data_IF_161147170337
#
_entry.id   IF_161147170337
#
_cell.length_a   1.000
_cell.length_b   1.000
_cell.length_c   1.000
_cell.angle_alpha   90.00
_cell.angle_beta   90.00
_cell.angle_gamma   90.00
#
_symmetry.space_group_name_H-M   'P 1'
#
loop_
_entity.id
_entity.type
_entity.pdbx_description
1 polymer ?
#
# COMPACT_ATOMS: atom_id res chain seq x y z
N UNK A 1 -27.69 28.66 31.32
CA UNK A 1 -27.37 28.02 29.79
C UNK A 1 -26.72 28.87 28.83
N UNK A 2 -25.21 27.95 28.96
CA UNK A 2 -23.84 28.94 28.67
C UNK A 2 -23.88 27.96 27.13
N UNK A 3 -23.90 28.30 26.15
CA UNK A 3 -23.38 27.43 24.88
C UNK A 3 -21.89 28.05 24.84
N UNK A 4 -21.48 26.76 25.38
CA UNK A 4 -19.67 27.29 24.67
C UNK A 4 -19.61 26.51 23.32
N UNK A 5 -18.76 27.74 22.59
CA UNK A 5 -18.56 27.54 21.39
C UNK A 5 -17.31 27.15 21.34
N UNK A 6 -16.92 25.88 21.20
CA UNK A 6 -15.61 25.04 20.28
C UNK A 6 -15.36 25.38 19.45
N UNK A 7 -14.63 26.36 18.73
CA UNK A 7 -13.45 26.68 18.04
C UNK A 7 -12.37 25.88 17.41
N UNK A 8 -12.69 24.57 16.97
CA UNK A 8 -11.45 23.74 16.29
C UNK A 8 -10.22 25.06 16.10
N UNK A 9 -9.10 24.87 15.93
CA UNK A 9 -7.98 25.56 15.58
C UNK A 9 -7.93 23.99 15.01
N UNK A 10 -7.60 24.24 13.76
CA UNK A 10 -6.53 23.21 12.53
C UNK A 10 -5.23 23.29 12.75
N UNK A 11 -4.70 22.60 13.38
CA UNK A 11 -2.95 22.71 13.56
C UNK A 11 -2.55 22.25 11.49
N UNK A 12 -2.03 23.36 10.86
CA UNK A 12 -1.64 23.17 9.72
C UNK A 12 -1.10 22.05 9.57
N UNK A 13 -0.66 20.78 10.25
CA UNK A 13 0.41 19.64 10.18
C UNK A 13 -0.20 18.32 10.26
N UNK A 14 -2.18 18.26 9.96
CA UNK A 14 -2.42 17.20 9.36
C UNK A 14 -1.85 15.78 9.87
N UNK A 15 -1.93 15.51 11.96
CA UNK A 15 -1.77 14.48 12.26
C UNK A 15 -3.02 13.56 12.15
N UNK A 16 -3.53 13.05 12.12
CA UNK A 16 -4.73 11.80 12.69
C UNK A 16 -4.56 11.02 14.10
N UNK A 17 -4.25 11.46 15.47
CA UNK A 17 -4.23 10.52 16.17
C UNK A 17 -5.33 9.84 16.85
N UNK A 18 -5.37 8.55 16.58
CA UNK A 18 -6.19 7.56 17.23
C UNK A 18 -6.38 8.03 18.56
N UNK A 19 -7.28 8.87 18.97
CA UNK A 19 -7.55 8.46 20.70
C UNK A 19 -8.96 8.00 20.59
N UNK A 20 -9.16 7.01 21.26
CA UNK A 20 -10.34 5.99 21.80
C UNK A 20 -10.66 7.10 22.68
N UNK A 21 -12.94 7.56 22.54
CA UNK A 21 -13.44 8.28 23.14
C UNK A 21 -13.02 7.63 24.83
N UNK A 22 -11.68 8.04 25.06
CA UNK A 22 -12.13 8.10 27.06
C UNK A 22 -12.89 9.19 27.81
N UNK A 23 -14.49 8.41 27.90
CA UNK A 23 -15.81 8.84 28.96
C UNK A 23 -14.89 8.83 30.04
N UNK A 24 -13.87 10.34 30.28
CA UNK A 24 -13.04 10.65 31.07
C UNK A 24 -14.16 10.96 32.48
N UNK A 25 -15.09 10.95 33.30
CA UNK A 25 -15.54 11.78 34.31
C UNK A 25 -14.72 13.30 34.57
N UNK A 26 -15.22 14.23 34.67
CA UNK A 26 -14.48 15.28 34.77
C UNK A 26 -14.58 15.63 36.24
N UNK A 27 -13.49 15.35 37.10
CA UNK A 27 -12.82 16.13 38.38
C UNK A 27 -11.59 15.81 39.24
N UNK A 28 -10.65 15.81 38.52
CA UNK A 28 -9.27 15.97 39.21
C UNK A 28 -8.74 17.48 37.96
N UNK A 29 -8.37 18.48 38.19
CA UNK A 29 -7.93 19.82 37.89
C UNK A 29 -6.48 19.63 38.63
N UNK A 30 -5.63 19.02 38.31
CA UNK A 30 -4.56 19.19 38.98
C UNK A 30 -3.51 20.52 38.42
N UNK A 31 -3.09 21.86 39.23
CA UNK A 31 -2.38 22.47 38.30
C UNK A 31 -1.21 22.70 38.26
N UNK A 32 -0.80 22.40 37.14
CA UNK A 32 0.51 22.19 36.63
C UNK A 32 1.06 23.64 35.83
N UNK A 33 1.94 24.25 35.97
CA UNK A 33 2.39 25.24 35.54
C UNK A 33 3.13 25.16 34.04
N UNK A 34 2.58 25.99 33.27
CA UNK A 34 2.75 25.75 32.02
C UNK A 34 4.76 25.85 31.92
N UNK A 35 5.17 24.82 31.49
CA UNK A 35 6.62 24.68 31.19
C UNK A 35 6.79 24.91 29.90
N UNK A 36 7.62 26.48 29.51
CA UNK A 36 7.35 26.61 28.03
C UNK A 36 8.38 25.53 27.59
N UNK A 37 7.88 25.03 26.44
CA UNK A 37 8.61 23.85 25.86
C UNK A 37 10.01 24.47 24.95
N UNK A 38 11.02 23.88 25.45
CA UNK A 38 12.59 24.63 25.21
C UNK A 38 12.28 24.53 23.21
N UNK A 39 12.83 25.86 22.77
CA UNK A 39 12.68 25.52 21.69
C UNK A 39 13.35 24.69 20.88
N UNK A 40 12.72 23.87 20.06
CA UNK A 40 12.95 22.40 19.19
C UNK A 40 13.79 23.01 18.01
N UNK A 41 15.00 22.94 18.22
CA UNK A 41 16.01 23.21 16.74
C UNK A 41 15.61 22.57 15.48
N UNK A 42 14.91 23.42 14.36
CA UNK A 42 15.02 22.51 13.21
C UNK A 42 16.07 22.49 12.58
N UNK A 43 17.00 21.03 12.83
CA UNK A 43 17.07 20.59 11.96
C UNK A 43 16.71 19.24 10.69
N UNK A 44 16.55 20.79 9.28
CA UNK A 44 15.90 19.91 8.63
C UNK A 44 17.08 19.03 7.54
N UNK A 45 16.64 17.69 7.92
CA UNK A 45 17.33 16.64 7.40
C UNK A 45 17.01 16.29 6.68
N UNK A 46 16.45 15.81 5.33
CA UNK A 46 16.11 14.62 4.53
C UNK A 46 15.37 13.52 5.02
N UNK A 47 16.01 12.90 5.81
CA UNK A 47 16.21 11.91 6.74
C UNK A 47 14.95 12.08 7.99
N UNK A 48 14.46 13.49 8.09
CA UNK A 48 13.90 13.51 9.94
C UNK A 48 12.63 13.69 9.39
N UNK A 49 12.01 13.47 8.10
CA UNK A 49 10.83 13.00 7.29
C UNK A 49 10.32 11.35 7.48
N UNK A 50 11.64 10.41 7.45
CA UNK A 50 11.52 9.13 7.55
C UNK A 50 11.36 8.44 8.64
N UNK A 51 12.08 9.32 9.83
CA UNK A 51 11.76 8.66 10.90
C UNK A 51 11.57 10.25 11.98
N UNK A 52 10.49 9.91 13.01
CA UNK A 52 10.28 10.45 14.55
C UNK A 52 10.79 9.94 15.31
N UNK A 53 11.51 10.35 16.04
CA UNK A 53 12.19 9.95 17.24
C UNK A 53 11.62 10.41 18.46
N UNK A 54 9.82 9.82 19.08
CA UNK A 54 9.39 10.40 19.90
C UNK A 54 10.00 9.55 21.65
N UNK A 55 9.79 10.06 22.64
CA UNK A 55 10.60 8.99 23.97
C UNK A 55 11.26 7.45 23.82
N UNK A 56 12.38 7.55 22.93
CA UNK A 56 12.85 6.43 22.33
C UNK A 56 12.56 5.59 21.53
N UNK A 57 11.26 5.53 21.24
CA UNK A 57 10.56 4.91 20.07
C UNK A 57 11.00 5.59 18.17
N UNK A 58 11.42 4.71 17.79
CA UNK A 58 11.58 5.10 16.53
C UNK A 58 10.50 4.93 15.21
N UNK A 59 9.85 5.74 14.99
CA UNK A 59 8.51 5.82 14.43
C UNK A 59 8.72 5.65 12.34
N UNK A 60 8.67 5.22 12.20
CA UNK A 60 9.14 5.33 10.39
C UNK A 60 7.59 5.56 9.72
N UNK A 61 8.05 6.43 9.12
CA UNK A 61 6.92 6.59 7.79
C UNK A 61 6.48 5.41 6.84
N UNK A 62 5.62 4.56 7.40
CA UNK A 62 4.85 3.97 6.41
C UNK A 62 4.77 4.00 4.95
N UNK A 63 3.71 5.42 5.03
CA UNK A 63 4.21 6.29 3.47
C UNK A 63 5.59 6.32 2.51
N UNK A 64 6.41 6.74 3.39
CA UNK A 64 7.49 6.71 2.29
C UNK A 64 7.81 5.28 2.50
N UNK A 65 8.10 4.84 3.26
CA UNK A 65 8.46 2.86 2.71
C UNK A 65 7.64 2.57 1.96
N UNK A 66 6.18 2.74 1.88
CA UNK A 66 5.83 2.13 0.56
C UNK A 66 5.95 2.43 -0.51
N UNK A 67 6.51 3.96 -0.75
CA UNK A 67 7.03 4.55 -2.19
C UNK A 67 8.33 4.05 -2.71
N UNK A 68 9.17 4.00 -1.60
CA UNK A 68 10.26 3.81 -1.62
C UNK A 68 10.47 2.02 -2.44
N UNK A 69 9.64 1.25 -1.54
CA UNK A 69 10.03 0.02 -1.83
C UNK A 69 8.63 -0.51 -3.00
N UNK A 70 7.84 0.63 -3.92
CA UNK A 70 7.02 0.22 -4.58
C UNK A 70 8.01 0.87 -5.95
N UNK A 71 8.77 1.74 -5.45
CA UNK A 71 9.89 2.36 -6.74
C UNK A 71 10.79 1.27 -6.95
N UNK A 72 11.41 0.95 -6.17
CA UNK A 72 12.52 -0.54 -6.09
C UNK A 72 12.00 -1.64 -6.87
N UNK A 73 11.03 -2.15 -6.49
CA UNK A 73 10.43 -3.58 -7.21
C UNK A 73 10.28 -2.99 -8.72
N UNK A 74 9.94 -1.43 -9.08
CA UNK A 74 9.29 -0.94 -10.05
C UNK A 74 10.28 -1.00 -11.26
N UNK A 75 11.90 -0.19 -10.80
CA UNK A 75 12.92 -0.14 -11.46
C UNK A 75 13.17 -1.05 -11.61
N UNK A 76 13.67 -2.19 -10.41
CA UNK A 76 14.34 -3.80 -10.64
C UNK A 76 13.36 -4.69 -11.77
N UNK A 77 12.27 -4.17 -11.55
CA UNK A 77 11.69 -5.23 -13.11
C UNK A 77 12.10 -4.86 -14.14
N UNK A 78 12.15 -2.91 -14.48
CA UNK A 78 12.46 -2.34 -15.55
C UNK A 78 13.87 -2.86 -15.70
N UNK A 79 14.72 -2.88 -15.27
CA UNK A 79 15.74 -3.32 -15.14
C UNK A 79 15.98 -4.61 -15.60
N UNK A 80 15.72 -5.77 -15.05
CA UNK A 80 15.49 -6.87 -14.91
C UNK A 80 15.29 -6.70 -16.94
N UNK A 81 13.88 -6.40 -17.12
CA UNK A 81 13.49 -6.44 -18.90
C UNK A 81 14.52 -5.51 -19.35
N UNK A 82 15.36 -5.00 -19.66
CA UNK A 82 15.96 -3.99 -20.13
C UNK A 82 17.29 -4.89 -20.53
N UNK A 83 18.16 -5.61 -18.97
CA UNK A 83 18.89 -6.30 -19.34
C UNK A 83 18.55 -7.52 -19.78
N UNK A 84 17.24 -8.23 -19.63
CA UNK A 84 17.27 -9.63 -21.08
C UNK A 84 17.28 -9.58 -22.51
N UNK A 85 16.77 -8.25 -22.57
CA UNK A 85 16.50 -7.67 -24.17
C UNK A 85 18.22 -7.72 -24.40
N UNK A 86 19.02 -6.53 -23.42
CA UNK A 86 20.36 -6.32 -23.99
C UNK A 86 21.14 -7.53 -23.97
N UNK A 87 20.77 -8.67 -23.65
CA UNK A 87 21.97 -9.97 -23.31
C UNK A 87 21.42 -10.71 -24.42
N UNK A 88 20.37 -10.61 -25.25
CA UNK A 88 19.91 -11.39 -25.83
C UNK A 88 19.21 -12.59 -25.42
N UNK A 89 18.99 -12.51 -24.07
CA UNK A 89 17.75 -13.67 -23.46
C UNK A 89 16.67 -13.91 -24.05
N UNK A 90 15.80 -12.58 -24.67
CA UNK A 90 14.88 -12.42 -25.77
C UNK A 90 15.29 -11.45 -26.69
N UNK A 91 14.38 -11.96 -27.53
CA UNK A 91 13.97 -10.46 -29.02
C UNK A 91 12.83 -9.64 -28.14
N UNK A 92 13.82 -8.56 -28.16
CA UNK A 92 12.91 -7.11 -27.85
C UNK A 92 12.31 -5.85 -28.54
N UNK A 93 11.37 -6.08 -29.70
CA UNK A 93 10.81 -5.62 -31.19
C UNK A 93 9.82 -5.19 -30.30
N UNK A 94 8.97 -4.81 -31.49
CA UNK A 94 7.46 -4.11 -31.42
C UNK A 94 6.76 -5.42 -31.85
N UNK A 95 6.63 -6.55 -31.87
CA UNK A 95 6.03 -7.84 -32.17
C UNK A 95 6.47 -8.57 -30.87
N UNK A 96 7.27 -9.22 -30.70
CA UNK A 96 8.41 -10.29 -29.54
C UNK A 96 8.36 -9.89 -28.38
N UNK A 97 7.83 -8.49 -27.87
CA UNK A 97 8.21 -8.03 -27.01
C UNK A 97 8.30 -9.14 -25.49
N UNK A 98 8.91 -9.89 -24.43
CA UNK A 98 8.64 -10.75 -23.72
C UNK A 98 7.49 -10.28 -22.09
N UNK A 99 7.00 -11.79 -22.06
CA UNK A 99 5.79 -11.54 -20.81
C UNK A 99 6.86 -11.22 -19.33
N UNK A 100 6.38 -10.29 -18.66
CA UNK A 100 7.17 -10.38 -17.13
C UNK A 100 7.41 -11.70 -16.70
N UNK A 101 6.27 -12.43 -16.42
CA UNK A 101 6.08 -14.13 -16.02
C UNK A 101 7.72 -14.40 -16.71
N UNK A 102 7.64 -14.49 -17.78
CA UNK A 102 9.22 -15.00 -18.75
C UNK A 102 10.48 -14.69 -18.37
N UNK A 103 10.21 -13.00 -17.91
CA UNK A 103 11.60 -11.93 -17.70
C UNK A 103 12.11 -12.56 -15.99
N UNK A 104 11.28 -13.24 -15.12
CA UNK A 104 11.21 -13.04 -13.89
C UNK A 104 11.71 -14.97 -13.58
N UNK A 105 11.19 -15.19 -14.74
CA UNK A 105 11.57 -16.93 -14.36
C UNK A 105 12.95 -17.04 -15.09
N UNK A 106 14.00 -16.19 -15.42
CA UNK A 106 15.41 -16.31 -15.35
C UNK A 106 16.28 -16.74 -13.71
N UNK A 107 17.15 -17.30 -13.96
CA UNK A 107 17.87 -17.66 -12.95
C UNK A 107 18.24 -16.98 -11.81
N UNK A 108 18.62 -15.72 -12.14
CA UNK A 108 19.11 -14.67 -11.24
C UNK A 108 17.93 -14.13 -11.43
N UNK A 109 16.62 -13.62 -11.76
CA UNK A 109 15.74 -12.98 -11.56
C UNK A 109 14.76 -13.36 -10.77
N UNK A 110 14.30 -14.51 -11.06
CA UNK A 110 13.36 -15.11 -10.13
C UNK A 110 13.96 -14.71 -8.39
N UNK A 111 14.87 -15.32 -7.91
CA UNK A 111 15.89 -15.32 -6.82
C UNK A 111 15.43 -13.48 -6.30
N UNK A 112 16.27 -12.20 -7.18
CA UNK A 112 16.05 -11.02 -6.77
C UNK A 112 14.09 -10.46 -6.90
N UNK A 113 13.24 -10.88 -7.92
CA UNK A 113 12.03 -10.90 -7.63
C UNK A 113 11.35 -11.58 -6.13
N UNK A 114 11.90 -12.97 -5.45
CA UNK A 114 10.89 -13.26 -4.32
C UNK A 114 11.42 -12.29 -3.19
N UNK A 115 12.66 -12.33 -3.27
CA UNK A 115 13.61 -11.32 -2.22
C UNK A 115 12.68 -10.00 -2.19
N UNK A 116 12.49 -9.16 -3.22
CA UNK A 116 11.70 -7.75 -3.25
C UNK A 116 10.73 -8.00 -3.12
N UNK A 117 9.75 -8.61 -3.35
CA UNK A 117 8.14 -8.92 -3.39
C UNK A 117 7.90 -9.42 -2.35
N UNK A 118 9.07 -10.43 -1.30
CA UNK A 118 8.84 -10.59 0.42
C UNK A 118 8.81 -10.02 1.27
N UNK A 119 9.92 -8.83 1.25
CA UNK A 119 10.17 -7.62 1.43
C UNK A 119 8.96 -6.48 1.36
N UNK A 120 8.67 -6.44 0.28
CA UNK A 120 7.52 -5.67 0.06
C UNK A 120 5.70 -6.06 0.67
N UNK A 121 5.58 -7.22 0.50
CA UNK A 121 4.49 -8.01 1.07
C UNK A 121 4.51 -7.80 2.24
N UNK A 122 5.54 -8.65 3.10
CA UNK A 122 5.38 -8.58 4.40
C UNK A 122 5.87 -7.14 5.17
N UNK A 123 6.75 -6.46 5.29
CA UNK A 123 7.31 -5.04 5.27
C UNK A 123 6.37 -4.37 5.48
N UNK A 124 5.49 -4.01 4.25
CA UNK A 124 4.69 -2.47 3.67
C UNK A 124 3.63 -2.97 3.43
N UNK A 125 3.26 -4.00 2.65
CA UNK A 125 2.09 -4.46 2.14
C UNK A 125 0.67 -4.82 3.45
N UNK A 126 1.13 -5.70 4.67
CA UNK A 126 0.77 -6.36 5.71
C UNK A 126 -0.02 -5.20 6.15
N UNK A 127 1.43 -4.18 6.77
CA UNK A 127 0.97 -2.79 7.38
C UNK A 127 0.11 -2.60 7.10
N UNK A 128 0.18 -1.57 5.73
CA UNK A 128 -0.98 -1.07 4.96
C UNK A 128 -2.51 -2.00 4.87
N UNK A 129 -2.40 -3.24 5.01
CA UNK A 129 -4.02 -3.72 5.12
C UNK A 129 -4.18 -3.46 6.16
N UNK A 130 -3.38 -4.09 7.33
CA UNK A 130 -3.75 -3.51 8.60
C UNK A 130 -4.21 -2.44 8.78
N UNK A 131 -3.53 -1.05 8.64
CA UNK A 131 -3.83 0.66 8.85
C UNK A 131 -5.21 0.56 7.78
N UNK A 132 -5.76 0.39 6.99
CA UNK A 132 -6.37 0.06 6.34
C UNK A 132 -7.89 -0.54 7.17
N UNK A 133 -7.53 -1.74 7.99
CA UNK A 133 -8.61 -2.61 8.42
C UNK A 133 -9.05 -1.72 9.67
N UNK A 134 -8.00 -0.95 10.67
CA UNK A 134 -8.08 -0.12 11.27
C UNK A 134 -8.93 1.23 11.23
N UNK A 135 -8.77 1.42 9.78
CA UNK A 135 -9.41 2.70 9.56
C UNK A 135 -10.90 3.01 9.39
N UNK A 136 -11.18 1.52 8.53
CA UNK A 136 -12.32 1.26 8.06
C UNK A 136 -13.43 0.53 9.64
N UNK A 137 -12.62 0.57 10.61
CA UNK A 137 -13.06 -0.30 11.88
C UNK A 137 -14.63 0.73 12.53
N UNK A 138 -15.79 0.18 12.86
CA UNK A 138 -16.95 0.79 13.24
C UNK A 138 -17.31 1.60 11.98
N UNK A 139 -16.91 1.86 11.31
CA UNK A 139 -17.34 2.30 10.32
C UNK A 139 -18.04 2.10 9.16
N UNK A 140 -17.52 0.92 8.35
CA UNK A 140 -18.62 -0.76 8.05
C UNK A 140 -18.80 -1.71 8.85
N UNK A 141 -19.27 -2.92 8.56
CA UNK A 141 -20.00 -3.93 9.15
C UNK A 141 -18.55 -4.57 9.52
N UNK A 142 -18.16 -4.94 10.61
CA UNK A 142 -17.11 -5.75 10.76
C UNK A 142 -16.86 -7.14 9.61
N UNK A 143 -17.77 -7.56 9.42
CA UNK A 143 -17.42 -8.80 8.50
C UNK A 143 -17.37 -8.59 6.89
N UNK A 144 -17.47 -7.36 6.94
CA UNK A 144 -17.11 -6.50 4.97
C UNK A 144 -15.61 -6.27 5.81
N UNK A 145 -15.03 -5.69 6.75
CA UNK A 145 -13.90 -5.36 7.18
C UNK A 145 -12.99 -6.32 7.41
N UNK A 146 -13.51 -8.04 7.90
CA UNK A 146 -12.89 -8.45 7.64
C UNK A 146 -12.38 -9.83 6.52
N UNK A 147 -13.73 -9.49 5.26
CA UNK A 147 -13.39 -10.23 4.68
C UNK A 147 -12.56 -9.86 3.60
N UNK A 148 -12.37 -8.12 3.89
CA UNK A 148 -11.29 -7.12 3.06
C UNK A 148 -10.13 -8.07 3.45
N UNK A 149 -9.75 -7.61 5.10
CA UNK A 149 -8.45 -8.14 5.58
C UNK A 149 -7.71 -9.51 5.25
N UNK A 150 -8.75 -10.42 5.30
CA UNK A 150 -8.58 -11.76 4.66
C UNK A 150 -7.83 -11.71 3.16
N UNK A 151 -8.74 -11.26 2.23
CA UNK A 151 -8.28 -11.02 0.82
C UNK A 151 -6.42 -10.58 0.50
N UNK A 152 -6.74 -9.23 1.76
CA UNK A 152 -5.28 -9.03 1.44
C UNK A 152 -4.10 -9.78 1.98
N UNK A 153 -4.57 -10.55 3.15
CA UNK A 153 -3.67 -11.79 3.90
C UNK A 153 -3.20 -12.66 2.77
N UNK A 154 -3.99 -12.99 2.10
CA UNK A 154 -4.30 -14.10 1.27
C UNK A 154 -2.98 -13.22 0.16
N UNK A 155 -2.82 -12.77 -0.37
CA UNK A 155 -2.64 -12.11 -1.07
C UNK A 155 -1.03 -11.45 -1.25
N UNK A 156 -0.49 -11.21 0.29
CA UNK A 156 0.52 -11.11 0.50
C UNK A 156 1.65 -12.30 0.46
N UNK A 157 0.80 -13.52 0.85
CA UNK A 157 1.09 -14.60 0.84
C UNK A 157 1.89 -15.04 -0.96
N UNK A 158 0.42 -14.52 -1.46
CA UNK A 158 0.24 -15.33 -3.27
C UNK A 158 1.60 -14.28 -3.97
N UNK A 159 1.68 -13.35 -3.29
CA UNK A 159 2.71 -12.68 -4.75
C UNK A 159 4.24 -13.20 -4.44
N UNK A 160 5.03 -13.53 -3.19
CA UNK A 160 6.40 -13.74 -3.45
C UNK A 160 6.37 -15.49 -4.21
N UNK A 161 5.35 -16.08 -3.89
CA UNK A 161 5.14 -17.54 -4.03
C UNK A 161 4.93 -17.64 -5.64
N UNK A 162 4.35 -16.86 -6.46
CA UNK A 162 4.68 -16.30 -8.22
C UNK A 162 6.10 -17.00 -8.45
N UNK A 163 7.19 -15.88 -7.83
CA UNK A 163 7.96 -16.28 -8.20
C UNK A 163 8.89 -17.40 -7.46
N UNK A 164 8.37 -17.75 -6.41
CA UNK A 164 9.11 -19.39 -5.76
C UNK A 164 8.80 -20.77 -6.45
N UNK A 165 7.21 -20.14 -7.34
CA UNK A 165 6.92 -21.70 -8.34
C UNK A 165 7.30 -21.28 -9.51
N UNK A 166 8.61 -21.37 -9.73
CA UNK A 166 8.64 -21.26 -11.37
C UNK A 166 7.82 -21.55 -12.55
N UNK A 167 7.52 -21.25 -14.00
CA UNK A 167 6.41 -20.56 -14.82
C UNK A 167 6.40 -22.09 -15.42
N UNK A 168 7.93 -22.48 -15.64
CA UNK A 168 8.50 -23.21 -16.39
C UNK A 168 8.30 -25.10 -16.41
N UNK A 169 8.61 -24.97 -14.75
CA UNK A 169 8.58 -26.06 -14.11
C UNK A 169 7.37 -26.44 -13.28
N UNK A 170 6.77 -25.49 -12.45
CA UNK A 170 5.31 -25.17 -11.69
C UNK A 170 4.18 -24.95 -12.14
N UNK A 171 4.37 -24.66 -13.43
CA UNK A 171 3.02 -23.51 -14.46
C UNK A 171 1.72 -23.75 -13.56
N UNK A 172 1.17 -24.91 -13.24
CA UNK A 172 0.07 -25.06 -12.51
C UNK A 172 -0.18 -23.92 -11.49
N UNK A 173 0.95 -24.37 -10.61
CA UNK A 173 0.61 -23.81 -9.62
C UNK A 173 1.31 -22.17 -9.23
N UNK A 174 2.21 -21.98 -10.10
CA UNK A 174 2.35 -20.02 -10.95
C UNK A 174 1.52 -19.65 -11.01
N UNK A 175 0.30 -20.12 -11.88
CA UNK A 175 -1.00 -19.97 -12.15
C UNK A 175 -1.94 -20.11 -10.95
N UNK A 176 -1.91 -20.76 -10.04
CA UNK A 176 -2.69 -20.79 -8.78
C UNK A 176 -2.50 -19.66 -8.59
N UNK A 177 -0.74 -19.52 -8.15
CA UNK A 177 -0.06 -18.25 -7.54
C UNK A 177 -0.78 -17.33 -8.07
N UNK A 178 -0.51 -16.70 -9.18
CA UNK A 178 -1.13 -15.62 -10.19
C UNK A 178 -2.68 -15.37 -9.91
N UNK A 179 -3.23 -16.38 -9.85
CA UNK A 179 -4.80 -15.55 -9.83
C UNK A 179 -5.33 -15.21 -8.74
N UNK A 180 -4.57 -16.38 -7.52
CA UNK A 180 -5.15 -15.96 -5.96
C UNK A 180 -4.48 -14.64 -5.84
N UNK A 181 -3.12 -14.22 -5.97
CA UNK A 181 -2.74 -12.88 -6.17
C UNK A 181 -3.33 -11.35 -6.52
N UNK A 182 -3.79 -11.75 -8.08
CA UNK A 182 -4.14 -10.59 -8.51
C UNK A 182 -5.94 -10.22 -8.87
N UNK A 183 -6.68 -11.58 -8.25
CA UNK A 183 -8.07 -11.52 -7.65
C UNK A 183 -7.81 -11.51 -6.40
N UNK A 184 -7.34 -11.87 -5.74
CA UNK A 184 -7.76 -11.43 -4.34
C UNK A 184 -7.32 -9.87 -3.90
N UNK A 185 -6.21 -9.54 -4.50
CA UNK A 185 -5.43 -7.79 -4.11
C UNK A 185 -6.65 -7.15 -5.22
N UNK A 186 -7.00 -7.37 -6.16
CA UNK A 186 -7.85 -6.81 -7.20
C UNK A 186 -9.16 -6.37 -6.66
N UNK A 187 -9.27 -7.81 -5.98
CA UNK A 187 -10.68 -7.41 -5.23
C UNK A 187 -10.77 -6.27 -3.77
N UNK A 188 -9.73 -6.61 -3.21
CA UNK A 188 -9.36 -6.09 -2.33
C UNK A 188 -9.01 -4.21 -2.70
N UNK A 189 -8.18 -4.71 -3.49
CA UNK A 189 -8.47 -2.80 -3.84
C UNK A 189 -9.63 -2.02 -4.61
N UNK A 190 -10.25 -2.96 -5.21
CA UNK A 190 -11.97 -2.73 -5.50
C UNK A 190 -12.71 -2.11 -4.32
N UNK A 191 -12.59 -3.18 -2.94
CA UNK A 191 -13.57 -3.20 -2.13
C UNK A 191 -12.90 -1.85 -1.27
N UNK A 192 -12.15 -1.81 -0.63
CA UNK A 192 -11.00 -0.60 -0.20
C UNK A 192 -11.80 0.35 -1.28
N UNK A 193 -11.40 0.92 -2.39
CA UNK A 193 -12.08 2.12 -2.85
C UNK A 193 -13.27 2.77 -2.79
N UNK A 194 -14.39 1.49 -2.93
CA UNK A 194 -15.33 1.23 -2.53
C UNK A 194 -16.18 2.14 -1.43
N UNK A 195 -15.61 1.26 0.19
CA UNK A 195 -16.01 1.81 1.15
C UNK A 195 -15.13 2.81 1.46
N UNK A 196 -14.15 3.59 1.05
CA UNK A 196 -13.94 5.00 1.78
C UNK A 196 -14.55 5.73 1.03
N UNK A 197 -14.70 5.36 -0.29
CA UNK A 197 -15.65 6.47 -1.24
C UNK A 197 -17.09 6.21 -0.67
N UNK A 198 -18.01 5.47 -0.50
CA UNK A 198 -19.25 5.47 0.34
C UNK A 198 -19.32 6.34 1.86
N UNK A 199 -18.26 6.23 1.76
CA UNK A 199 -18.31 6.90 3.89
C UNK A 199 -17.49 8.07 4.19
N UNK A 200 -17.00 8.75 2.70
CA UNK A 200 -16.15 9.47 2.60
C UNK A 200 -16.43 11.01 3.69
N UNK A 201 -17.61 11.12 3.89
CA UNK A 201 -18.14 11.54 4.52
C UNK A 201 -17.85 11.44 6.14
N UNK A 202 -17.30 10.64 6.44
CA UNK A 202 -16.79 10.18 7.83
C UNK A 202 -15.40 10.15 8.13
N UNK A 203 -14.43 10.66 7.17
CA UNK A 203 -13.11 10.76 7.40
C UNK A 203 -13.07 12.46 7.33
N UNK A 204 -11.34 12.51 7.36
CA UNK A 204 -11.09 13.97 7.26
C UNK A 204 -11.21 14.80 5.86
N UNK A 205 -11.97 15.92 5.81
CA UNK A 205 -12.01 16.58 4.68
C UNK A 205 -10.84 16.54 3.74
N UNK A 206 -9.53 16.87 4.27
CA UNK A 206 -8.24 16.86 3.62
C UNK A 206 -8.30 15.94 3.09
N UNK A 207 -8.50 13.98 3.31
CA UNK A 207 -8.47 13.09 3.06
C UNK A 207 -9.34 12.77 1.28
N UNK A 208 -10.14 13.92 1.48
CA UNK A 208 -11.16 13.74 0.30
C UNK A 208 -10.94 13.16 -1.40
N UNK A 209 -9.92 14.31 -1.54
CA UNK A 209 -9.22 13.99 -2.63
C UNK A 209 -8.40 12.78 -3.12
N UNK A 210 -7.60 12.07 -1.87
CA UNK A 210 -6.79 11.14 -2.15
C UNK A 210 -7.68 10.04 -2.12
N UNK A 211 -9.43 9.67 -0.94
CA UNK A 211 -10.02 9.04 -1.67
C UNK A 211 -10.72 8.67 -3.12
N UNK A 212 -10.88 10.19 -4.03
CA UNK A 212 -11.19 9.75 -4.91
C UNK A 212 -10.37 9.25 -5.82
N UNK A 213 -8.96 9.22 -5.70
CA UNK A 213 -7.74 9.13 -6.25
C UNK A 213 -7.61 6.98 -6.46
N UNK A 214 -8.13 7.15 -5.11
CA UNK A 214 -8.25 5.71 -4.86
C UNK A 214 -8.79 4.84 -5.28
N UNK A 215 -10.34 5.67 -5.48
CA UNK A 215 -11.25 5.14 -6.29
C UNK A 215 -11.44 4.78 -7.50
N UNK A 216 -10.62 5.96 -8.10
CA UNK A 216 -10.46 5.86 -9.18
C UNK A 216 -9.25 4.81 -9.94
N UNK A 217 -7.96 4.50 -9.17
CA UNK A 217 -7.37 3.53 -9.13
C UNK A 217 -7.62 2.12 -9.03
N UNK A 218 -9.13 2.47 -8.62
CA UNK A 218 -9.25 0.73 -8.32
C UNK A 218 -10.33 0.43 -9.31
N UNK A 219 -10.89 1.29 -10.45
CA UNK A 219 -11.42 1.63 -11.83
C UNK A 219 -10.42 1.02 -12.45
N UNK A 220 -9.21 1.20 -12.58
CA UNK A 220 -8.09 1.68 -13.45
C UNK A 220 -7.96 -0.34 -13.23
N UNK A 221 -7.28 -0.80 -12.09
CA UNK A 221 -7.37 -2.21 -11.74
C UNK A 221 -8.18 -3.21 -12.51
N UNK A 222 -9.66 -2.90 -12.28
CA UNK A 222 -10.32 -3.73 -13.04
C UNK A 222 -10.35 -3.52 -14.47
N UNK A 223 -9.92 -1.89 -15.14
CA UNK A 223 -10.23 -1.89 -16.57
C UNK A 223 -8.85 -3.21 -17.07
N UNK A 224 -7.47 -2.92 -16.24
CA UNK A 224 -6.23 -3.50 -16.51
C UNK A 224 -6.10 -5.00 -15.97
N UNK A 225 -7.37 -5.51 -15.84
CA UNK A 225 -7.49 -6.89 -15.87
C UNK A 225 -8.07 -7.65 -16.40
N UNK A 226 -9.30 -7.00 -16.66
CA UNK A 226 -10.00 -7.06 -18.29
C UNK A 226 -9.49 -7.22 -19.37
N UNK A 227 -8.25 -6.14 -19.94
CA UNK A 227 -8.19 -6.22 -20.70
C UNK A 227 -6.98 -7.35 -20.81
N UNK A 228 -5.81 -7.61 -19.61
CA UNK A 228 -5.11 -8.76 -19.61
C UNK A 228 -5.82 -10.10 -19.88
N UNK A 229 -6.93 -10.14 -19.27
CA UNK A 229 -8.13 -11.28 -19.64
C UNK A 229 -8.18 -11.63 -21.21
N UNK A 230 -8.70 -10.28 -21.19
CA UNK A 230 -9.11 -10.09 -23.12
C UNK A 230 -7.99 -10.50 -24.08
N UNK A 231 -6.87 -10.22 -23.09
CA UNK A 231 -5.19 -10.16 -24.39
C UNK A 231 -5.24 -11.73 -24.67
N UNK A 232 -5.33 -12.00 -23.14
CA UNK A 232 -5.18 -14.07 -23.22
C UNK A 232 -5.53 -14.52 -23.91
N UNK A 233 -7.14 -14.24 -24.31
CA UNK A 233 -8.06 -14.81 -24.95
C UNK A 233 -7.98 -14.52 -26.78
N UNK A 234 -7.48 -13.17 -26.89
CA UNK A 234 -7.44 -13.09 -28.60
C UNK A 234 -6.01 -12.88 -29.31
N UNK A 235 -4.87 -12.71 -27.57
CA UNK A 235 -3.37 -12.32 -28.86
C UNK A 235 -2.38 -13.52 -28.27
N UNK A 236 -2.57 -14.34 -27.16
CA UNK A 236 -2.25 -15.29 -26.26
C UNK A 236 -1.09 -14.73 -25.64
N UNK A 237 0.16 -15.42 -26.30
CA UNK A 237 2.03 -14.69 -25.70
C UNK A 237 2.41 -13.48 -26.92
N UNK A 238 1.46 -13.22 -27.93
CA UNK A 238 2.01 -12.14 -28.66
C UNK A 238 1.74 -10.82 -28.42
N UNK A 239 2.36 -9.57 -28.63
CA UNK A 239 1.63 -8.48 -28.31
C UNK A 239 0.38 -8.20 -28.72
N UNK A 240 -0.71 -7.64 -28.45
CA UNK A 240 0.05 -6.56 -27.11
C UNK A 240 -0.12 -7.38 -25.81
N UNK A 241 -0.53 -8.16 -25.51
CA UNK A 241 -0.38 -9.07 -24.20
C UNK A 241 0.51 -8.84 -22.90
N UNK A 242 2.34 -9.20 -24.09
CA UNK A 242 2.80 -8.62 -22.61
C UNK A 242 3.11 -7.23 -22.26
N UNK A 243 2.81 -5.96 -23.08
CA UNK A 243 2.44 -4.70 -22.48
C UNK A 243 1.81 -4.96 -21.50
N UNK A 244 0.33 -5.11 -22.17
CA UNK A 244 -0.80 -4.85 -20.97
C UNK A 244 -0.11 -5.27 -19.48
N UNK A 245 0.37 -7.16 -19.45
CA UNK A 245 0.84 -7.81 -18.41
C UNK A 245 1.99 -6.45 -17.72
N UNK A 246 2.65 -6.05 -18.22
CA UNK A 246 3.85 -5.23 -17.55
C UNK A 246 2.82 -4.13 -17.02
N UNK A 247 2.25 -3.59 -17.96
CA UNK A 247 1.17 -2.31 -16.89
C UNK A 247 0.88 -2.92 -15.47
N UNK A 248 0.13 -3.98 -15.73
CA UNK A 248 -0.75 -4.47 -14.71
C UNK A 248 0.46 -4.92 -13.39
N UNK A 249 1.13 -5.19 -13.86
CA UNK A 249 1.97 -5.97 -12.80
C UNK A 249 2.82 -4.70 -11.94
N UNK A 250 3.00 -3.73 -12.65
CA UNK A 250 3.78 -2.37 -12.38
C UNK A 250 2.56 -1.10 -11.88
N UNK A 251 1.92 -1.68 -12.21
CA UNK A 251 0.22 -1.07 -11.81
C UNK A 251 0.10 -1.45 -10.43
N UNK A 252 -0.27 -2.89 -9.93
CA UNK A 252 -0.56 -3.55 -8.67
C UNK A 252 0.89 -3.11 -8.42
N UNK A 253 2.03 -3.67 -8.29
CA UNK A 253 3.15 -3.24 -7.24
C UNK A 253 3.10 -1.67 -6.76
N UNK A 254 2.74 -0.79 -7.73
CA UNK A 254 2.48 0.41 -7.29
C UNK A 254 1.32 1.32 -6.78
N UNK A 255 -0.08 -0.07 -6.38
CA UNK A 255 -1.31 0.53 -5.91
C UNK A 255 -1.30 1.24 -4.65
N UNK A 256 -0.15 0.65 -3.72
CA UNK A 256 -0.40 0.84 -2.43
C UNK A 256 0.81 2.22 -2.06
N UNK A 257 1.58 2.54 -3.24
CA UNK A 257 1.90 3.37 -3.16
C UNK A 257 1.10 4.59 -3.69
N UNK A 258 0.28 4.64 -4.15
CA UNK A 258 -1.42 5.79 -4.45
C UNK A 258 -2.16 5.88 -3.37
N UNK A 259 -2.01 4.67 -2.69
CA UNK A 259 -3.14 4.66 -1.60
C UNK A 259 -2.63 5.48 -0.04
N UNK A 260 -0.94 5.09 -0.58
CA UNK A 260 -0.58 5.57 0.72
C UNK A 260 -1.01 7.49 1.11
N UNK A 261 -1.51 8.02 0.07
CA UNK A 261 -2.00 9.17 0.08
C UNK A 261 -3.14 9.33 0.74
N UNK A 262 -4.04 8.48 0.64
CA UNK A 262 -4.76 8.67 1.45
C UNK A 262 -5.01 7.76 2.74
N UNK A 263 -3.92 6.97 3.15
CA UNK A 263 -3.14 6.48 4.51
C UNK A 263 -2.13 7.39 5.63
N UNK A 264 -2.69 8.35 5.98
CA UNK A 264 -1.80 8.70 7.29
C UNK A 264 -1.50 8.15 7.92
N UNK A 265 -1.35 7.28 8.50
CA UNK A 265 -0.77 6.12 9.40
C UNK A 265 0.65 6.34 9.41
N UNK A 266 1.56 6.83 10.23
CA UNK A 266 2.60 6.35 10.90
C UNK A 266 2.37 4.98 11.96
N UNK A 267 3.77 4.22 11.41
CA UNK A 267 4.10 2.53 12.30
C UNK A 267 4.68 3.48 13.39
N UNK A 268 4.10 3.59 14.58
CA UNK A 268 4.81 3.77 15.83
C UNK A 268 3.91 3.09 17.25
N UNK A 269 5.15 2.15 17.27
CA UNK A 269 4.88 1.43 18.59
C UNK A 269 5.14 2.29 19.84
N UNK A 270 4.62 2.58 20.35
CA UNK A 270 4.59 4.11 21.80
C UNK A 270 4.71 2.83 22.59
N UNK A 271 5.14 2.64 23.83
CA UNK A 271 5.76 1.71 24.95
C UNK A 271 4.42 2.03 25.79
N UNK A 272 3.64 2.64 25.82
CA UNK A 272 2.48 2.81 26.73
C UNK A 272 1.21 3.01 26.49
N UNK A 273 1.16 2.61 24.98
CA UNK A 273 -0.26 2.59 24.49
C UNK A 273 -1.41 4.04 24.47
N UNK A 274 -0.54 4.98 24.87
CA UNK A 274 -1.23 6.27 24.92
C UNK A 274 -0.58 6.95 24.14
N UNK A 275 -1.41 7.34 22.59
CA UNK A 275 -1.04 8.88 22.14
C UNK A 275 -0.91 10.21 22.74
N UNK A 276 0.03 10.73 22.83
CA UNK A 276 0.40 11.89 23.55
C UNK A 276 -0.52 13.21 22.85
N UNK A 277 -1.18 13.60 22.97
CA UNK A 277 -2.01 14.60 22.22
C UNK A 277 -1.09 16.25 22.41
N UNK A 278 -0.39 16.48 21.24
CA UNK A 278 0.12 18.35 21.19
C UNK A 278 -0.95 19.11 22.12
#
# INVERSE_FOLDING_TARGET
>A
MLKSNETSQVDPSQFMVYSPVQTYNSSMIINQNPQEPAPQKKYKSIFARFFIIQDGVISVSLRDQTIILSALISISLIVMGYFSCHNNDFECDLHDFPMVSTVIALPMYDRTFIILTTIMMFGVQQVNIRAFYKKLYGIIPDKQNDNMFNLGVVSCFALPLIGVFDEHKWGTIHGICAIAFFGCFGVYCVMLGNYLSANKDKFNPAESHSIDKMKQGSRVIVVLLAALLLSFIFYHSKVPTPLIEWAVVLYYSNFFAIASYANGFYDSVHQDGTLIKP
#
